data_IF_535894838722
#
_entry.id   IF_535894838722
#
_cell.length_a   1.000
_cell.length_b   1.000
_cell.length_c   1.000
_cell.angle_alpha   90.00
_cell.angle_beta   90.00
_cell.angle_gamma   90.00
#
_symmetry.space_group_name_H-M   'P 1'
#
loop_
_entity.id
_entity.type
_entity.pdbx_description
1 polymer ?
#
# COMPACT_ATOMS: atom_id res chain seq x y z
N UNK A 1 17.57 14.03 13.02
CA UNK A 1 16.30 13.17 13.36
C UNK A 1 16.70 12.22 12.14
N UNK A 2 16.58 10.86 12.53
CA UNK A 2 17.12 10.00 11.50
C UNK A 2 16.34 10.03 10.22
N UNK A 3 16.72 9.56 8.88
CA UNK A 3 16.17 9.50 7.67
C UNK A 3 15.31 8.96 7.64
N UNK A 4 14.34 8.95 7.37
CA UNK A 4 13.18 8.02 6.43
C UNK A 4 14.02 6.63 5.81
N UNK A 5 14.53 7.24 4.79
CA UNK A 5 15.09 6.31 4.18
C UNK A 5 16.01 5.08 4.84
N UNK A 6 16.47 5.08 5.98
CA UNK A 6 16.98 4.28 6.59
C UNK A 6 16.19 3.08 6.99
N UNK A 7 14.91 3.44 6.97
CA UNK A 7 13.68 2.68 7.37
C UNK A 7 12.94 1.94 6.60
N UNK A 8 13.00 2.36 5.08
CA UNK A 8 12.12 1.76 4.04
C UNK A 8 12.67 -0.10 3.72
N UNK A 9 11.80 -0.81 3.55
CA UNK A 9 12.06 -2.23 3.10
C UNK A 9 11.49 -2.23 2.01
N UNK A 10 11.92 -3.51 1.18
CA UNK A 10 11.50 -3.71 -0.24
C UNK A 10 9.56 -4.33 -0.13
N UNK A 11 9.41 -4.19 -1.31
CA UNK A 11 8.21 -4.08 -1.34
C UNK A 11 7.54 -3.93 -2.54
N UNK A 12 6.84 -4.92 -3.19
CA UNK A 12 6.53 -5.09 -4.53
C UNK A 12 4.94 -4.35 -4.46
N UNK A 13 4.43 -4.17 -5.88
CA UNK A 13 2.94 -3.64 -5.87
C UNK A 13 2.30 -3.58 -7.30
N UNK A 14 0.70 -3.90 -7.38
CA UNK A 14 0.78 -4.08 -8.31
C UNK A 14 -0.45 -3.52 -8.31
N UNK A 15 -1.01 -2.28 -9.13
CA UNK A 15 -1.88 -1.51 -9.67
C UNK A 15 -2.77 -2.12 -10.35
N UNK A 16 -4.39 -1.55 -9.94
CA UNK A 16 -5.22 -1.79 -11.36
C UNK A 16 -5.20 -0.90 -12.31
N UNK A 17 -5.73 -1.87 -13.26
CA UNK A 17 -5.88 -1.13 -14.78
C UNK A 17 -7.04 -1.33 -15.29
N UNK A 18 -7.50 -0.59 -15.82
CA UNK A 18 -9.03 -0.73 -16.85
C UNK A 18 -8.92 -1.23 -17.85
N UNK A 19 -9.02 -2.47 -18.38
CA UNK A 19 -9.02 -2.87 -19.69
C UNK A 19 -9.89 -3.09 -20.92
N UNK A 20 -10.81 -2.95 -20.15
CA UNK A 20 -12.23 -2.44 -21.42
C UNK A 20 -13.70 -2.68 -20.45
N UNK A 21 -14.55 -3.04 -20.80
CA UNK A 21 -16.00 -3.14 -20.56
C UNK A 21 -16.02 -4.20 -20.56
N UNK A 22 -17.10 -5.27 -19.62
CA UNK A 22 -17.52 -6.46 -19.95
C UNK A 22 -19.13 -6.44 -21.13
N UNK A 23 -19.55 -7.20 -21.03
CA UNK A 23 -20.77 -7.57 -22.12
C UNK A 23 -21.83 -6.55 -21.27
N UNK A 24 -22.09 -6.58 -19.87
CA UNK A 24 -22.76 -5.88 -18.99
C UNK A 24 -22.85 -4.26 -18.88
N UNK A 25 -21.04 -3.84 -19.17
CA UNK A 25 -21.45 -2.55 -19.21
C UNK A 25 -20.11 -1.84 -17.78
N UNK A 26 -19.80 -3.42 -17.10
CA UNK A 26 -19.20 -2.61 -16.02
C UNK A 26 -17.38 -3.01 -16.53
N UNK A 27 -16.66 -2.05 -15.98
CA UNK A 27 -15.06 -2.06 -16.30
C UNK A 27 -14.54 -3.35 -15.68
N UNK A 28 -13.56 -4.05 -16.66
CA UNK A 28 -12.67 -5.11 -16.71
C UNK A 28 -11.59 -4.62 -16.16
N UNK A 29 -11.22 -5.13 -14.87
CA UNK A 29 -9.75 -4.41 -14.17
C UNK A 29 -8.58 -5.57 -14.94
N UNK A 30 -7.73 -5.46 -14.78
CA UNK A 30 -6.31 -6.18 -14.54
C UNK A 30 -5.46 -5.38 -13.76
N UNK A 31 -3.98 -5.84 -13.76
CA UNK A 31 -3.19 -5.60 -13.02
C UNK A 31 -2.05 -5.46 -13.25
N UNK A 32 -1.13 -4.33 -13.22
CA UNK A 32 -0.23 -3.80 -14.10
C UNK A 32 0.81 -5.35 -13.44
N UNK A 33 1.90 -5.43 -14.04
CA UNK A 33 3.29 -6.27 -13.92
C UNK A 33 3.66 -5.44 -12.16
N UNK A 34 4.16 -6.33 -11.57
CA UNK A 34 4.36 -5.83 -10.02
C UNK A 34 5.68 -5.11 -10.25
N UNK A 35 5.46 -4.09 -9.47
CA UNK A 35 6.39 -2.63 -9.34
C UNK A 35 7.08 -2.87 -8.10
N UNK A 36 8.55 -2.71 -8.34
CA UNK A 36 9.79 -2.94 -6.83
C UNK A 36 9.70 -1.80 -6.38
N UNK A 37 9.42 -1.07 -5.04
CA UNK A 37 9.81 -0.14 -4.31
C UNK A 37 10.72 -0.43 -3.38
N UNK A 38 11.18 0.71 -2.94
CA UNK A 38 11.93 0.97 -1.47
C UNK A 38 10.75 1.69 -0.40
N UNK A 39 10.09 1.41 0.45
CA UNK A 39 8.84 2.14 1.09
C UNK A 39 9.20 1.81 2.72
N UNK A 40 8.97 2.99 3.62
CA UNK A 40 8.46 2.72 4.53
C UNK A 40 7.08 2.27 5.07
N UNK A 41 7.44 0.70 5.35
CA UNK A 41 6.66 -0.34 6.12
C UNK A 41 6.50 -0.91 7.38
N UNK A 42 5.52 -0.49 7.84
CA UNK A 42 5.66 -1.09 9.20
C UNK A 42 4.48 -1.52 9.96
N UNK A 43 4.59 -2.82 10.97
CA UNK A 43 3.17 -3.03 11.43
C UNK A 43 3.12 -2.03 13.00
N UNK A 44 1.75 -1.81 12.43
CA UNK A 44 0.97 -0.65 13.58
C UNK A 44 1.22 -1.27 15.23
N UNK A 45 1.76 -0.83 16.17
CA UNK A 45 2.18 -1.12 17.57
C UNK A 45 1.11 -0.21 18.30
N UNK A 46 0.86 -0.65 19.55
CA UNK A 46 -0.10 0.35 20.51
C UNK A 46 0.44 1.38 21.17
N UNK A 47 2.09 1.44 21.46
CA UNK A 47 2.54 3.01 21.67
C UNK A 47 2.59 3.74 20.25
N UNK A 48 3.22 2.98 19.49
CA UNK A 48 3.69 3.89 18.26
C UNK A 48 2.39 5.10 17.52
N UNK A 49 1.23 4.29 17.55
CA UNK A 49 0.15 5.05 17.13
C UNK A 49 -0.68 5.19 17.78
N UNK A 50 -0.89 4.63 19.08
CA UNK A 50 -1.61 5.40 20.53
C UNK A 50 -3.14 5.93 20.73
N UNK A 51 -3.71 6.68 21.27
CA UNK A 51 -4.92 7.18 20.60
C UNK A 51 -5.16 7.47 19.80
N UNK A 52 -4.21 8.73 19.52
CA UNK A 52 -4.32 9.28 18.18
C UNK A 52 -4.16 9.24 16.35
N UNK A 53 -4.04 7.98 16.38
CA UNK A 53 -3.92 7.19 15.53
C UNK A 53 -4.31 5.26 15.50
N UNK A 54 -5.38 5.02 16.95
CA UNK A 54 -5.67 4.23 17.41
C UNK A 54 -6.64 2.99 15.65
N UNK A 55 -7.12 3.77 14.69
CA UNK A 55 -7.57 3.36 13.62
C UNK A 55 -6.56 2.38 13.18
N UNK A 56 -5.34 2.61 12.95
CA UNK A 56 -4.06 2.04 12.35
C UNK A 56 -3.29 0.50 12.76
N UNK A 57 -3.82 0.73 14.03
CA UNK A 57 -4.10 -0.75 14.92
C UNK A 57 -4.92 -1.73 14.41
N UNK A 58 -5.98 -1.45 13.25
CA UNK A 58 -6.53 -2.65 12.89
C UNK A 58 -6.64 -3.41 11.49
N UNK A 59 -4.82 -2.45 11.44
CA UNK A 59 -4.25 -3.33 10.04
C UNK A 59 -2.98 -3.58 10.37
N UNK A 60 -2.68 -4.78 9.20
CA UNK A 60 -1.28 -5.36 9.74
C UNK A 60 -0.03 -4.84 9.16
N UNK A 61 -0.30 -3.90 8.40
CA UNK A 61 1.02 -3.40 8.06
C UNK A 61 0.59 -1.89 7.64
N UNK A 62 1.13 -0.92 7.89
CA UNK A 62 1.12 0.38 7.42
C UNK A 62 2.41 1.42 6.97
N UNK A 63 1.87 1.64 5.48
CA UNK A 63 2.83 2.41 4.65
C UNK A 63 2.90 3.93 4.93
N UNK A 64 4.63 4.89 4.64
CA UNK A 64 4.22 6.04 5.31
C UNK A 64 4.80 6.90 4.02
N UNK A 65 4.54 7.25 3.31
CA UNK A 65 5.23 8.10 1.89
C UNK A 65 4.95 9.05 2.62
N UNK A 66 5.84 10.12 1.81
CA UNK A 66 5.37 11.77 1.63
C UNK A 66 4.33 11.69 0.50
N UNK A 67 3.88 12.73 0.62
CA UNK A 67 2.89 13.03 -1.03
C UNK A 67 3.23 12.87 -2.22
N UNK A 68 4.35 13.50 -2.41
CA UNK A 68 4.93 13.08 -3.56
C UNK A 68 5.13 11.99 -4.08
N UNK A 69 5.82 11.25 -3.33
CA UNK A 69 6.21 9.23 -3.37
C UNK A 69 4.49 9.44 -4.02
N UNK A 70 3.62 9.09 -3.15
CA UNK A 70 2.46 8.76 -3.26
C UNK A 70 2.19 8.98 -4.68
N UNK A 71 1.93 10.15 -4.99
CA UNK A 71 1.48 10.59 -6.83
C UNK A 71 2.04 9.46 -8.00
N UNK A 72 3.43 9.22 -7.19
CA UNK A 72 4.48 8.26 -8.21
C UNK A 72 3.70 7.09 -8.20
N UNK A 73 3.43 6.69 -6.80
CA UNK A 73 3.01 4.90 -6.43
C UNK A 73 1.48 5.00 -7.41
N UNK A 74 0.56 5.92 -7.21
CA UNK A 74 -0.77 6.02 -7.94
C UNK A 74 -1.41 4.56 -7.03
N UNK A 75 -1.13 4.66 -5.72
CA UNK A 75 -2.27 3.25 -5.25
C UNK A 75 -3.69 3.94 -5.04
N UNK A 76 -4.02 2.44 -4.94
CA UNK A 76 -6.29 2.76 -5.36
C UNK A 76 -6.25 2.18 -4.32
N UNK A 77 -7.18 2.78 -3.45
CA UNK A 77 -7.73 2.51 -2.25
C UNK A 77 -8.69 1.08 -2.50
N UNK A 78 -8.78 -0.04 -1.86
CA UNK A 78 -9.80 -1.27 -1.66
C UNK A 78 -8.88 -1.99 -3.09
N UNK A 79 -8.31 -1.57 -3.74
CA UNK A 79 -7.53 -2.71 -5.43
C UNK A 79 -6.18 -2.74 -5.02
N UNK A 80 -5.34 -2.03 -4.74
CA UNK A 80 -4.20 -2.44 -5.29
C UNK A 80 -3.15 -3.67 -4.52
N UNK A 81 -2.16 -3.84 -4.91
CA UNK A 81 -1.94 -5.34 -4.34
C UNK A 81 -0.57 -5.18 -4.15
N UNK A 82 -0.32 -5.73 -2.95
CA UNK A 82 0.84 -5.28 -2.19
C UNK A 82 1.96 -6.89 -1.70
N UNK A 83 2.77 -6.81 -1.99
CA UNK A 83 3.84 -7.68 -1.73
C UNK A 83 4.81 -7.62 -0.61
N UNK A 84 4.82 -8.06 0.77
CA UNK A 84 5.60 -7.50 1.97
C UNK A 84 6.18 -8.62 2.21
N UNK A 85 8.20 -8.64 2.60
CA UNK A 85 8.28 -10.13 2.89
C UNK A 85 7.95 -11.42 1.59
N UNK A 86 7.81 -11.26 0.76
CA UNK A 86 7.50 -12.11 -0.19
C UNK A 86 7.43 -11.22 -1.56
N UNK A 87 8.22 -12.14 -2.81
CA UNK A 87 8.63 -11.22 -4.24
C UNK A 87 7.14 -11.77 -4.78
N UNK A 88 6.60 -11.45 -6.05
CA UNK A 88 5.65 -11.72 -6.94
C UNK A 88 6.55 -13.51 -7.53
N UNK A 89 7.22 -13.80 -7.27
CA UNK A 89 7.91 -15.33 -7.73
C UNK A 89 7.61 -16.07 -6.77
N UNK A 90 7.11 -15.59 -5.58
CA UNK A 90 6.97 -16.88 -4.69
C UNK A 90 5.59 -16.83 -4.60
N UNK A 91 4.37 -15.84 -5.22
CA UNK A 91 3.02 -16.36 -5.72
C UNK A 91 2.03 -15.30 -5.45
N UNK A 92 1.60 -15.04 -5.21
CA UNK A 92 0.64 -14.23 -5.39
C UNK A 92 0.51 -13.07 -4.13
N UNK A 93 0.20 -11.82 -4.35
CA UNK A 93 0.33 -10.74 -3.13
C UNK A 93 -0.77 -11.16 -1.75
N UNK A 94 0.27 -10.79 -0.99
CA UNK A 94 -0.54 -11.26 0.38
C UNK A 94 -0.94 -10.22 0.95
N UNK A 95 -0.91 -8.95 0.75
CA UNK A 95 -1.67 -7.64 1.26
C UNK A 95 -2.16 -6.91 -0.19
N UNK A 96 -3.25 -6.28 0.61
CA UNK A 96 -4.09 -5.31 -0.47
C UNK A 96 -4.07 -3.71 0.70
N UNK A 97 -4.14 -2.96 -0.55
CA UNK A 97 -4.45 -1.95 0.44
C UNK A 97 -5.81 -1.00 0.88
N UNK A 98 -6.07 -1.19 1.60
CA UNK A 98 -7.68 -1.07 2.45
C UNK A 98 -8.20 0.50 2.58
N UNK A 99 -6.71 1.53 3.17
CA UNK A 99 -7.14 2.41 3.07
C UNK A 99 -5.86 3.32 3.12
N UNK A 100 -6.02 5.09 2.55
CA UNK A 100 -5.54 5.64 2.22
C UNK A 100 -5.82 6.97 2.67
N UNK A 101 -5.03 7.96 3.91
CA UNK A 101 -5.17 8.68 4.67
C UNK A 101 -4.14 9.99 4.36
N UNK A 102 -4.60 11.46 3.61
CA UNK A 102 -3.79 12.19 3.64
C UNK A 102 -3.93 12.75 5.18
N UNK A 103 -2.36 13.16 4.61
CA UNK A 103 -1.90 14.25 5.79
C UNK A 103 -1.45 15.49 5.50
N UNK A 104 -0.65 16.58 6.05
CA UNK A 104 -0.27 17.72 5.49
C UNK A 104 1.15 17.30 4.66
N UNK A 105 2.09 16.20 5.14
CA UNK A 105 2.97 15.94 4.81
C UNK A 105 3.00 14.42 4.24
N UNK A 106 2.50 13.69 4.39
CA UNK A 106 2.49 12.58 4.72
C UNK A 106 0.91 12.11 4.36
N UNK A 107 1.10 10.88 3.26
CA UNK A 107 -0.10 9.78 3.38
C UNK A 107 0.29 8.22 3.91
N UNK A 108 -0.62 8.04 4.89
CA UNK A 108 -0.82 6.61 5.17
C UNK A 108 -1.38 5.53 4.40
N UNK A 109 -1.28 4.58 4.58
CA UNK A 109 -1.91 3.48 3.60
C UNK A 109 -2.04 2.30 4.40
N UNK A 110 -2.89 2.18 4.51
CA UNK A 110 -3.48 0.83 6.05
C UNK A 110 -3.75 -0.25 4.40
N UNK A 111 -2.83 -1.48 5.31
CA UNK A 111 -2.94 -2.88 4.39
C UNK A 111 -3.09 -3.96 4.98
N UNK A 112 -4.08 -4.38 5.09
CA UNK A 112 -4.34 -5.90 5.45
C UNK A 112 -4.27 -6.91 4.22
N UNK A 113 -3.89 -8.09 5.50
CA UNK A 113 -3.72 -9.73 4.72
C UNK A 113 -5.02 -9.48 3.72
N UNK A 114 -4.51 -10.78 2.75
CA UNK A 114 -5.26 -10.80 1.38
C UNK A 114 -5.93 -12.14 1.70
#
# INVERSE_FOLDING_TARGET
MRSLENNKRSVWFSNPVVSGEDETGNDVLTYSDPIHAMLNISAPTGYAYGTENGIWLGYDYVITVTCKEFGLLNFVEGKTLVWHNKTPQDGSANLIVDRVADSINQVRIGLKHR
#
